data_IF_487204747364
#
_entry.id   IF_487204747364
#
_cell.length_a   1.000
_cell.length_b   1.000
_cell.length_c   1.000
_cell.angle_alpha   90.00
_cell.angle_beta   90.00
_cell.angle_gamma   90.00
#
_symmetry.space_group_name_H-M   'P 1'
#
loop_
_entity.id
_entity.type
_entity.pdbx_description
1 polymer ?
#
# COMPACT_ATOMS: atom_id res chain seq x y z
N UNK A 1 -37.34 -14.95 -28.25
CA UNK A 1 -37.37 -13.49 -28.54
C UNK A 1 -38.36 -13.21 -27.19
N UNK A 2 -39.16 -13.63 -26.97
CA UNK A 2 -39.55 -13.21 -25.60
C UNK A 2 -38.74 -13.31 -24.26
N UNK A 3 -37.61 -14.49 -23.99
CA UNK A 3 -36.89 -14.55 -22.98
C UNK A 3 -35.56 -13.77 -23.04
N UNK A 4 -35.21 -13.65 -23.99
CA UNK A 4 -34.23 -12.48 -24.29
C UNK A 4 -34.80 -10.60 -23.66
N UNK A 5 -35.91 -10.20 -24.52
CA UNK A 5 -36.44 -9.51 -23.99
C UNK A 5 -36.56 -9.17 -22.50
N UNK A 6 -36.90 -10.11 -21.80
CA UNK A 6 -37.12 -10.16 -20.32
C UNK A 6 -35.63 -10.04 -19.93
N UNK A 7 -34.28 -11.17 -20.52
CA UNK A 7 -33.03 -11.02 -19.41
C UNK A 7 -32.73 -9.29 -19.97
N UNK A 8 -33.07 -8.51 -21.30
CA UNK A 8 -32.68 -7.21 -21.63
C UNK A 8 -33.06 -6.12 -20.33
N UNK A 9 -34.74 -6.25 -20.16
CA UNK A 9 -35.18 -5.51 -19.02
C UNK A 9 -35.09 -5.79 -17.39
N UNK A 10 -34.38 -7.08 -17.15
CA UNK A 10 -33.65 -7.36 -15.65
C UNK A 10 -32.64 -6.25 -16.03
N UNK A 11 -31.64 -6.44 -16.58
CA UNK A 11 -29.85 -6.07 -16.63
C UNK A 11 -30.41 -4.51 -16.62
N UNK A 12 -31.47 -4.23 -17.72
CA UNK A 12 -31.59 -2.33 -17.59
C UNK A 12 -32.18 -2.09 -16.16
N UNK A 13 -32.93 -2.81 -15.44
CA UNK A 13 -32.82 -2.52 -14.13
C UNK A 13 -32.35 -2.64 -12.66
N UNK A 14 -30.93 -3.01 -13.47
CA UNK A 14 -29.96 -3.77 -12.02
C UNK A 14 -28.85 -2.70 -12.59
N UNK A 15 -28.42 -1.85 -13.64
CA UNK A 15 -27.74 -0.82 -13.57
C UNK A 15 -28.66 0.31 -13.72
N UNK A 16 -29.46 0.49 -13.49
CA UNK A 16 -30.51 1.67 -13.09
C UNK A 16 -30.70 1.78 -11.22
N UNK A 17 -30.62 0.61 -10.81
CA UNK A 17 -30.36 0.26 -8.99
C UNK A 17 -29.12 0.72 -8.74
N UNK A 18 -27.83 0.45 -9.47
CA UNK A 18 -26.83 0.45 -9.70
C UNK A 18 -25.98 2.00 -10.05
N UNK A 19 -26.57 2.57 -10.62
CA UNK A 19 -26.48 3.92 -10.96
C UNK A 19 -27.24 5.13 -9.36
N UNK A 20 -28.66 4.51 -9.19
CA UNK A 20 -29.04 4.69 -8.21
C UNK A 20 -28.17 4.95 -7.03
N UNK A 21 -27.25 3.44 -6.58
CA UNK A 21 -26.32 3.23 -5.07
C UNK A 21 -25.72 4.09 -5.06
N UNK A 22 -24.64 4.14 -6.36
CA UNK A 22 -23.85 5.25 -6.42
C UNK A 22 -23.58 6.79 -6.60
N UNK A 23 -24.78 7.21 -6.90
CA UNK A 23 -25.78 8.54 -6.84
C UNK A 23 -25.92 8.61 -4.99
N UNK A 24 -25.99 7.85 -4.48
CA UNK A 24 -26.76 7.83 -3.01
C UNK A 24 -25.94 6.60 -1.86
N UNK A 25 -24.92 7.14 -2.49
CA UNK A 25 -23.66 5.65 -1.39
C UNK A 25 -24.30 6.20 -0.02
N UNK A 26 -24.10 5.11 0.56
CA UNK A 26 -24.29 4.62 2.18
C UNK A 26 -22.96 5.55 2.66
N UNK A 27 -23.55 6.77 3.81
CA UNK A 27 -22.57 7.42 4.22
C UNK A 27 -20.97 6.71 4.52
N UNK A 28 -19.94 7.12 3.74
CA UNK A 28 -18.72 6.58 3.87
C UNK A 28 -17.80 6.92 5.12
N UNK A 29 -18.50 7.31 6.34
CA UNK A 29 -18.31 8.88 7.13
C UNK A 29 -17.82 7.61 8.70
N UNK A 30 -18.59 6.60 9.07
CA UNK A 30 -18.24 5.67 10.35
C UNK A 30 -16.62 4.89 9.92
N UNK A 31 -16.59 4.32 9.30
CA UNK A 31 -15.61 4.00 8.82
C UNK A 31 -13.96 4.71 8.80
N UNK A 32 -13.67 5.91 7.80
CA UNK A 32 -13.33 6.70 7.57
C UNK A 32 -13.19 7.68 9.09
N UNK A 33 -13.93 7.94 10.09
CA UNK A 33 -13.69 8.52 11.58
C UNK A 33 -12.68 7.31 12.00
N UNK A 34 -13.32 6.73 11.92
CA UNK A 34 -12.47 5.16 12.74
C UNK A 34 -11.05 5.33 12.54
N UNK A 35 -10.80 5.44 11.05
CA UNK A 35 -9.28 5.17 10.13
C UNK A 35 -8.81 6.98 10.71
N UNK A 36 -9.36 8.17 10.50
CA UNK A 36 -8.70 9.27 10.84
C UNK A 36 -8.43 9.31 12.88
N UNK A 37 -8.93 9.10 13.40
CA UNK A 37 -8.65 9.09 14.73
C UNK A 37 -7.91 8.06 15.27
N UNK A 38 -7.30 6.84 14.27
CA UNK A 38 -5.95 6.11 14.43
C UNK A 38 -5.05 6.70 13.75
N UNK A 39 -5.14 7.31 12.35
CA UNK A 39 -4.04 8.17 11.54
C UNK A 39 -3.31 9.26 12.50
N UNK A 40 -4.31 9.78 13.68
CA UNK A 40 -4.00 10.69 14.72
C UNK A 40 -2.89 10.23 15.73
N UNK A 41 -3.56 8.92 16.46
CA UNK A 41 -2.75 8.44 17.56
C UNK A 41 -1.67 8.23 16.55
N UNK A 42 -1.44 7.69 15.18
CA UNK A 42 0.16 6.71 14.72
C UNK A 42 1.43 8.28 14.54
N UNK A 43 0.68 9.43 14.50
CA UNK A 43 1.33 10.44 14.42
C UNK A 43 2.05 11.14 15.97
N UNK A 44 1.22 10.77 16.42
CA UNK A 44 1.26 10.95 18.43
C UNK A 44 3.02 10.38 19.17
N UNK A 45 3.40 9.08 18.43
CA UNK A 45 3.98 8.90 18.88
C UNK A 45 5.62 9.70 19.75
N UNK A 46 5.37 9.93 20.28
CA UNK A 46 5.94 10.78 21.66
C UNK A 46 7.55 9.76 22.31
N UNK A 47 8.44 9.95 21.57
CA UNK A 47 9.74 8.85 22.14
C UNK A 47 10.04 9.51 23.62
N UNK A 48 9.69 10.62 24.24
CA UNK A 48 9.95 11.56 25.34
C UNK A 48 9.15 10.80 26.64
N UNK A 49 9.20 9.68 27.22
CA UNK A 49 8.88 9.71 28.41
C UNK A 49 8.51 8.11 28.94
N UNK A 50 9.93 7.33 28.94
CA UNK A 50 9.89 5.53 29.70
C UNK A 50 10.55 5.83 30.88
N UNK A 51 9.29 5.73 31.61
CA UNK A 51 9.56 5.94 33.11
C UNK A 51 9.04 4.80 33.95
N UNK A 52 8.28 4.19 33.07
CA UNK A 52 8.18 2.87 34.19
C UNK A 52 7.85 1.20 33.37
N UNK A 53 7.95 0.23 33.46
CA UNK A 53 8.00 -1.40 33.01
C UNK A 53 6.43 -1.53 33.01
N UNK A 54 5.49 -1.18 33.91
CA UNK A 54 3.53 -0.81 33.54
C UNK A 54 3.66 0.39 32.32
N UNK A 55 4.27 1.16 32.36
CA UNK A 55 4.04 1.95 31.13
C UNK A 55 4.51 1.67 29.37
N UNK A 56 5.86 0.43 29.32
CA UNK A 56 6.18 -0.42 28.44
C UNK A 56 4.93 -1.23 28.16
N UNK A 57 4.21 -1.64 29.30
CA UNK A 57 3.44 -3.16 28.72
C UNK A 57 2.20 -2.64 28.12
N UNK A 58 1.98 -1.37 28.27
CA UNK A 58 0.80 -0.43 27.65
C UNK A 58 1.07 0.20 26.41
N UNK A 59 2.02 0.33 26.21
CA UNK A 59 2.70 1.18 24.98
C UNK A 59 3.14 0.04 23.71
N UNK A 60 3.20 -1.55 24.44
CA UNK A 60 3.18 -2.56 23.44
C UNK A 60 2.40 -2.89 23.11
N UNK A 61 0.85 -2.71 24.13
CA UNK A 61 -0.41 -3.51 23.60
C UNK A 61 -1.12 -2.55 23.01
N UNK A 62 -0.96 -0.95 22.73
CA UNK A 62 -0.82 -0.29 22.22
C UNK A 62 -0.70 -0.04 20.59
N UNK A 63 1.34 -0.49 20.13
CA UNK A 63 1.49 -0.75 18.78
C UNK A 63 1.13 -1.96 18.43
N UNK A 64 0.55 -2.95 19.34
CA UNK A 64 0.38 -4.18 18.36
C UNK A 64 -1.05 -3.82 17.87
N UNK A 65 -2.12 -2.97 18.92
CA UNK A 65 -3.58 -2.71 18.27
C UNK A 65 -2.95 -1.90 16.85
N UNK A 66 -2.06 -0.94 16.90
CA UNK A 66 -1.90 0.27 15.19
C UNK A 66 -1.53 -0.88 14.86
N UNK A 67 -0.74 -2.12 14.56
CA UNK A 67 0.03 -2.80 13.82
C UNK A 67 -1.44 -3.38 13.68
N UNK A 68 -1.92 -4.12 14.23
CA UNK A 68 -3.60 -4.76 14.06
C UNK A 68 -4.64 -4.64 13.40
N UNK A 69 -4.62 -2.99 13.33
CA UNK A 69 -5.58 -1.79 12.88
C UNK A 69 -4.97 -1.65 11.46
N UNK A 70 -3.36 -1.22 11.31
CA UNK A 70 -2.75 -1.15 9.92
C UNK A 70 -3.24 -2.41 9.04
N UNK A 71 -2.82 -3.40 9.51
CA UNK A 71 -2.91 -4.84 8.86
C UNK A 71 -3.91 -5.13 8.32
N UNK A 72 -5.66 -4.71 8.68
CA UNK A 72 -7.08 -5.01 8.88
C UNK A 72 -6.86 -3.81 7.76
N UNK A 73 -6.17 -2.73 7.72
CA UNK A 73 -6.99 -1.99 6.63
C UNK A 73 -5.94 -1.65 5.46
N UNK A 74 -4.88 -2.55 5.45
CA UNK A 74 -3.94 -2.52 4.03
C UNK A 74 -3.81 -3.68 3.83
N UNK A 75 -4.79 -5.01 4.45
CA UNK A 75 -4.31 -6.20 4.28
C UNK A 75 -2.70 -6.66 4.22
N UNK A 76 -2.03 -5.65 4.39
CA UNK A 76 -0.67 -6.10 4.57
C UNK A 76 -0.02 -6.83 6.07
N UNK A 77 0.46 -7.52 5.98
CA UNK A 77 1.18 -8.32 7.31
C UNK A 77 2.18 -9.11 7.08
N UNK A 78 3.24 -8.23 8.01
CA UNK A 78 4.56 -8.58 8.43
C UNK A 78 4.73 -9.97 9.37
N UNK A 79 5.29 -10.97 8.51
CA UNK A 79 5.26 -12.40 9.14
C UNK A 79 6.57 -11.82 10.06
N UNK A 80 8.11 -11.66 9.35
CA UNK A 80 9.25 -12.07 9.60
C UNK A 80 10.29 -10.84 9.50
N UNK A 81 10.52 -10.39 10.68
CA UNK A 81 11.51 -9.03 10.23
C UNK A 81 12.74 -9.35 11.04
N UNK A 82 14.10 -9.14 10.28
CA UNK A 82 15.75 -9.64 10.54
C UNK A 82 16.36 -8.04 10.16
N UNK A 83 17.15 -7.66 10.73
CA UNK A 83 18.21 -6.91 11.10
C UNK A 83 19.55 -7.24 11.41
N UNK A 84 20.36 -6.79 10.37
CA UNK A 84 21.90 -6.69 10.66
C UNK A 84 22.84 -5.56 10.58
N UNK A 85 23.70 -5.34 11.14
CA UNK A 85 23.81 -3.90 11.19
C UNK A 85 25.78 -3.85 11.33
N UNK A 86 26.39 -2.81 10.49
CA UNK A 86 27.66 -3.43 10.08
C UNK A 86 28.75 -1.82 10.08
N UNK A 87 29.15 -1.35 11.32
CA UNK A 87 29.54 -0.37 11.79
C UNK A 87 30.76 0.14 10.29
N UNK A 88 30.73 1.42 9.12
CA UNK A 88 31.44 1.51 8.78
C UNK A 88 32.65 2.81 9.20
N UNK A 89 32.73 2.86 9.97
CA UNK A 89 33.37 3.63 10.35
C UNK A 89 34.98 3.11 10.49
N UNK A 90 36.17 3.59 9.31
CA UNK A 90 37.02 3.55 9.49
C UNK A 90 38.01 3.22 10.71
N UNK A 91 39.05 2.93 11.11
CA UNK A 91 39.76 2.97 11.97
C UNK A 91 41.23 3.80 11.78
N UNK A 92 40.97 4.31 10.35
CA UNK A 92 42.17 5.11 10.10
C UNK A 92 41.64 6.45 9.31
N UNK A 93 42.08 7.04 9.95
CA UNK A 93 42.51 8.82 9.61
C UNK A 93 41.44 9.92 10.14
N UNK A 94 41.44 10.97 11.05
CA UNK A 94 41.30 12.01 11.13
C UNK A 94 40.65 12.92 9.96
N UNK A 95 39.73 12.85 10.33
CA UNK A 95 38.08 14.38 9.89
C UNK A 95 37.14 14.58 10.26
N UNK A 96 36.92 14.70 11.49
CA UNK A 96 35.85 15.17 12.12
C UNK A 96 34.87 13.78 12.38
N UNK A 97 34.18 13.79 13.80
CA UNK A 97 33.73 12.37 14.22
C UNK A 97 32.17 11.91 13.64
N UNK A 98 32.59 11.61 12.08
CA UNK A 98 31.68 11.02 11.03
C UNK A 98 31.01 9.60 11.54
N UNK A 99 30.27 9.65 12.00
CA UNK A 99 29.70 7.75 12.27
C UNK A 99 29.00 7.39 11.15
N UNK A 100 29.19 6.14 10.08
CA UNK A 100 28.42 5.65 9.33
C UNK A 100 28.65 4.67 9.73
N UNK A 101 27.12 3.63 9.63
CA UNK A 101 26.20 2.67 9.70
C UNK A 101 25.25 1.97 8.57
N UNK A 102 26.00 0.93 8.06
CA UNK A 102 25.18 -0.29 7.00
C UNK A 102 24.18 -0.69 7.60
N UNK A 103 22.72 -0.75 7.66
CA UNK A 103 21.63 -1.79 8.34
C UNK A 103 21.35 -2.70 6.98
N UNK A 104 21.48 -3.69 7.29
CA UNK A 104 20.63 -4.92 6.20
C UNK A 104 18.85 -5.24 6.90
N UNK A 105 18.25 -5.23 6.10
CA UNK A 105 17.35 -5.48 6.43
C UNK A 105 16.27 -6.33 5.41
N UNK A 106 16.06 -7.43 6.56
CA UNK A 106 15.15 -8.28 5.66
C UNK A 106 13.89 -8.86 6.47
N UNK A 107 12.63 -8.72 5.14
CA UNK A 107 11.17 -8.32 5.94
C UNK A 107 10.31 -9.58 4.95
N UNK A 108 9.16 -10.59 5.87
CA UNK A 108 8.73 -10.65 4.91
C UNK A 108 7.61 -10.78 5.35
N UNK A 109 6.30 -11.46 4.54
CA UNK A 109 5.02 -10.66 4.90
C UNK A 109 4.01 -11.36 3.64
N UNK A 110 2.21 -10.78 4.03
CA UNK A 110 1.72 -10.85 2.77
C UNK A 110 0.80 -9.73 2.71
N UNK A 111 0.12 -9.68 1.45
CA UNK A 111 -0.70 -8.81 1.23
C UNK A 111 -2.07 -9.95 1.16
N UNK A 112 -3.13 -9.83 1.81
CA UNK A 112 -3.95 -10.90 1.19
C UNK A 112 -3.35 -12.48 0.77
N UNK A 113 -3.50 -13.01 -0.40
CA UNK A 113 -2.89 -14.18 -0.96
C UNK A 113 -1.55 -13.72 -1.69
N UNK A 114 -1.26 -12.51 -1.69
CA UNK A 114 0.03 -12.28 -2.38
C UNK A 114 1.23 -12.79 -1.18
N UNK A 115 2.32 -13.02 -1.81
CA UNK A 115 3.43 -13.40 -0.45
C UNK A 115 4.50 -12.09 -0.63
N UNK A 116 5.31 -11.51 -0.30
CA UNK A 116 6.50 -10.74 0.01
C UNK A 116 8.06 -11.19 0.77
N UNK A 117 8.96 -10.88 0.45
CA UNK A 117 10.50 -10.53 1.13
C UNK A 117 10.57 -9.42 0.11
N UNK A 118 11.55 -8.70 1.29
CA UNK A 118 11.72 -7.09 0.79
C UNK A 118 13.39 -7.57 1.65
N UNK A 119 14.41 -7.41 0.66
CA UNK A 119 15.85 -6.89 1.27
C UNK A 119 16.55 -5.95 1.10
N UNK A 120 16.51 -4.86 1.84
CA UNK A 120 17.29 -3.20 1.49
C UNK A 120 18.22 -3.31 2.59
N UNK A 121 18.45 -2.33 2.40
CA UNK A 121 19.65 -1.60 3.30
C UNK A 121 19.83 -0.09 3.47
N UNK A 122 19.96 0.20 4.82
CA UNK A 122 20.02 1.62 5.17
C UNK A 122 21.21 2.17 5.13
N UNK A 123 21.52 3.34 5.15
CA UNK A 123 23.11 3.91 5.21
C UNK A 123 22.48 4.74 6.00
N UNK A 124 23.05 5.08 7.41
CA UNK A 124 23.25 5.88 8.32
C UNK A 124 24.20 6.89 8.94
N UNK A 125 24.19 8.10 8.47
CA UNK A 125 25.46 8.79 8.44
C UNK A 125 25.41 9.28 9.70
N UNK A 126 25.98 9.71 10.27
CA UNK A 126 25.24 10.49 11.42
C UNK A 126 27.09 11.49 12.17
N UNK A 127 27.03 13.06 12.18
CA UNK A 127 27.92 14.07 12.66
C UNK A 127 27.45 15.21 13.78
N UNK A 128 28.18 15.31 14.35
CA UNK A 128 28.35 16.72 15.25
C UNK A 128 26.65 16.85 15.17
N UNK A 129 26.45 17.28 14.66
CA UNK A 129 24.86 18.16 13.75
C UNK A 129 23.67 18.01 12.80
N UNK A 130 24.48 16.37 12.71
CA UNK A 130 23.22 16.32 11.68
C UNK A 130 23.03 14.87 11.91
N UNK A 131 21.66 14.27 11.22
CA UNK A 131 21.13 12.11 11.23
C UNK A 131 20.65 12.67 9.82
N UNK A 132 21.46 11.73 8.83
CA UNK A 132 21.14 11.48 7.31
C UNK A 132 21.18 9.77 7.50
N UNK A 133 19.97 9.44 6.89
CA UNK A 133 19.39 8.13 6.50
C UNK A 133 18.70 8.09 5.26
N UNK A 134 19.28 7.20 4.38
CA UNK A 134 18.50 6.46 3.47
C UNK A 134 18.81 5.25 2.85
N UNK A 135 17.77 5.05 2.50
CA UNK A 135 17.43 3.38 1.54
C UNK A 135 18.84 3.33 0.37
N UNK A 136 19.74 2.71 0.51
CA UNK A 136 20.86 2.57 -0.71
C UNK A 136 20.83 1.54 -1.60
N UNK A 137 19.84 0.14 -1.14
CA UNK A 137 19.47 -0.95 -2.09
C UNK A 137 18.28 -2.01 -1.51
N UNK A 138 17.78 -2.06 -2.55
CA UNK A 138 16.43 -2.54 -2.38
C UNK A 138 16.18 -3.69 -2.96
N UNK A 139 15.91 -4.86 -3.03
CA UNK A 139 15.35 -6.29 -3.46
C UNK A 139 13.94 -6.44 -2.85
N UNK A 140 13.03 -7.15 -4.11
CA UNK A 140 11.51 -7.32 -3.66
C UNK A 140 11.56 -8.66 -4.73
N UNK A 141 11.37 -9.57 -3.63
CA UNK A 141 10.83 -11.28 -3.76
C UNK A 141 9.22 -11.14 -3.30
N UNK A 142 8.49 -11.91 -4.83
CA UNK A 142 7.28 -12.42 -4.83
C UNK A 142 7.24 -12.99 -5.24
N UNK A 143 6.60 -13.89 -5.40
CA UNK A 143 5.81 -15.26 -6.13
C UNK A 143 5.09 -14.64 -7.07
N UNK A 144 5.65 -15.77 -8.33
CA UNK A 144 5.39 -15.27 -9.75
C UNK A 144 3.70 -15.35 -9.77
N UNK A 145 3.05 -14.10 -9.95
CA UNK A 145 1.44 -14.07 -10.42
C UNK A 145 2.07 -13.96 -12.53
N UNK A 146 0.70 -14.27 -12.60
CA UNK A 146 0.49 -14.46 -13.97
C UNK A 146 0.16 -12.65 -14.20
N UNK A 147 0.32 -11.60 -13.36
CA UNK A 147 -0.03 -10.22 -13.43
C UNK A 147 1.22 -9.46 -13.68
N UNK A 148 1.76 -9.12 -15.41
CA UNK A 148 2.79 -8.31 -15.36
C UNK A 148 2.75 -6.53 -14.90
N UNK A 149 1.52 -6.45 -14.59
CA UNK A 149 1.57 -5.03 -13.79
C UNK A 149 1.92 -5.44 -12.44
N UNK A 150 2.51 -5.99 -11.64
CA UNK A 150 2.53 -5.96 -10.95
C UNK A 150 4.23 -6.53 -10.78
N UNK A 151 4.90 -6.84 -11.88
CA UNK A 151 6.49 -6.86 -11.80
C UNK A 151 6.52 -5.55 -12.51
N UNK A 152 5.86 -5.18 -13.38
CA UNK A 152 6.42 -3.04 -13.18
C UNK A 152 6.55 -2.40 -12.29
N UNK A 153 5.49 -2.10 -11.43
CA UNK A 153 5.74 -1.30 -10.28
C UNK A 153 6.59 -2.16 -9.11
N UNK A 154 6.85 -3.47 -8.75
CA UNK A 154 7.85 -4.10 -8.17
C UNK A 154 9.35 -3.57 -9.04
N UNK A 155 9.23 -3.87 -10.22
CA UNK A 155 10.55 -2.90 -10.72
C UNK A 155 11.17 -1.35 -10.86
N UNK A 156 9.96 -0.63 -10.41
CA UNK A 156 9.96 0.59 -10.80
C UNK A 156 9.67 1.31 -9.26
N UNK A 157 9.75 0.01 -8.09
CA UNK A 157 10.19 0.58 -6.45
C UNK A 157 11.63 0.15 -6.02
N UNK A 158 11.80 -0.88 -7.01
CA UNK A 158 13.70 -1.23 -6.69
C UNK A 158 14.14 -0.33 -7.26
N UNK A 159 14.44 0.19 -8.61
CA UNK A 159 14.94 1.01 -9.18
C UNK A 159 14.99 2.75 -8.44
N UNK A 160 13.63 2.86 -7.56
CA UNK A 160 13.56 4.19 -7.11
C UNK A 160 14.10 4.11 -5.67
N UNK A 161 14.13 2.43 -5.05
CA UNK A 161 14.46 2.47 -3.71
C UNK A 161 13.44 2.92 -2.77
N UNK A 162 11.96 2.69 -3.43
CA UNK A 162 11.20 3.52 -2.54
C UNK A 162 10.12 2.55 -1.86
N UNK A 163 10.26 2.03 -0.77
CA UNK A 163 9.60 1.08 -0.16
C UNK A 163 7.69 1.70 -0.26
N UNK A 164 8.14 2.72 0.12
CA UNK A 164 6.32 3.73 0.48
C UNK A 164 5.86 3.86 -0.66
N UNK A 165 6.41 3.88 -2.11
CA UNK A 165 5.84 2.87 -3.14
C UNK A 165 5.41 1.24 -3.41
N UNK A 166 6.03 0.60 -3.13
CA UNK A 166 5.82 -0.76 -3.15
C UNK A 166 4.97 -1.13 -2.82
N UNK A 167 4.56 -0.32 -0.75
CA UNK A 167 3.32 -0.94 -0.06
C UNK A 167 2.54 0.28 -0.83
N UNK A 168 2.28 1.08 -0.73
CA UNK A 168 1.39 1.67 -1.85
C UNK A 168 0.73 0.88 -3.13
N UNK A 169 1.57 0.60 -3.90
CA UNK A 169 1.20 -0.17 -5.04
C UNK A 169 0.44 -1.57 -5.15
N UNK A 170 1.36 -2.33 -4.18
CA UNK A 170 0.94 -3.31 -3.59
C UNK A 170 -0.38 -3.36 -2.99
N UNK A 171 -0.95 -2.57 -2.23
CA UNK A 171 -2.12 -2.61 -1.54
C UNK A 171 -3.33 -2.08 -2.43
N UNK A 172 -3.10 -1.51 -3.77
CA UNK A 172 -4.18 -1.04 -4.47
C UNK A 172 -4.39 -1.82 -5.29
N UNK A 173 -3.27 -2.71 -5.80
CA UNK A 173 -3.27 -3.83 -6.38
C UNK A 173 -3.99 -5.36 -6.26
N UNK A 174 -3.85 -5.72 -5.03
CA UNK A 174 -4.69 -6.26 -4.28
C UNK A 174 -5.87 -6.52 -4.38
N UNK A 175 -6.82 -4.99 -3.74
CA UNK A 175 -8.00 -3.97 -3.33
C UNK A 175 -8.58 -4.23 -5.09
N UNK A 176 -7.69 -3.93 -5.81
CA UNK A 176 -8.44 -3.79 -7.32
C UNK A 176 -8.79 -5.36 -7.72
N UNK A 177 -7.65 -6.20 -7.07
CA UNK A 177 -7.45 -7.20 -7.84
C UNK A 177 -8.70 -8.53 -7.44
N UNK A 178 -9.36 -8.23 -6.16
CA UNK A 178 -10.61 -8.93 -5.81
C UNK A 178 -11.60 -8.81 -6.11
N UNK A 179 -11.72 -7.17 -6.78
CA UNK A 179 -12.60 -6.39 -7.18
C UNK A 179 -13.00 -7.25 -8.80
N UNK A 180 -12.27 -7.22 -9.25
CA UNK A 180 -12.50 -7.68 -10.60
C UNK A 180 -12.54 -9.21 -10.41
N UNK A 181 -11.93 -10.06 -9.57
CA UNK A 181 -12.80 -11.30 -9.41
C UNK A 181 -14.31 -11.70 -8.93
N UNK A 182 -14.63 -11.00 -8.11
CA UNK A 182 -16.04 -10.70 -7.67
C UNK A 182 -16.65 -10.49 -8.81
N UNK A 183 -16.24 -9.40 -9.49
CA UNK A 183 -17.02 -8.83 -10.39
C UNK A 183 -16.87 -10.31 -11.89
N UNK A 184 -16.08 -10.85 -12.06
CA UNK A 184 -16.04 -11.72 -12.91
C UNK A 184 -16.56 -13.25 -12.82
N UNK A 185 -16.94 -13.18 -11.43
CA UNK A 185 -17.91 -14.71 -11.11
C UNK A 185 -18.85 -13.89 -11.00
N UNK A 186 -19.42 -12.96 -10.59
CA UNK A 186 -21.04 -12.26 -10.80
C UNK A 186 -21.26 -12.55 -11.92
N UNK A 187 -21.03 -12.23 -13.35
CA UNK A 187 -21.10 -12.39 -14.77
C UNK A 187 -20.71 -13.79 -14.93
N UNK A 188 -19.88 -14.76 -14.70
CA UNK A 188 -19.33 -15.92 -15.09
C UNK A 188 -21.01 -16.84 -14.36
N UNK A 189 -21.28 -16.61 -13.41
CA UNK A 189 -22.47 -17.08 -12.80
C UNK A 189 -23.86 -17.17 -13.38
N UNK A 190 -24.14 -15.78 -14.15
CA UNK A 190 -24.95 -15.72 -14.75
C UNK A 190 -24.72 -15.99 -16.02
N UNK A 191 -24.01 -16.63 -17.08
CA UNK A 191 -23.67 -16.56 -18.17
C UNK A 191 -23.64 -17.97 -18.41
N UNK A 192 -24.42 -18.86 -17.85
CA UNK A 192 -25.23 -19.85 -18.35
C UNK A 192 -25.91 -20.39 -19.55
N UNK A 193 -26.30 -18.89 -19.87
CA UNK A 193 -26.80 -18.58 -21.28
C UNK A 193 -25.64 -17.51 -22.29
N UNK A 194 -25.65 -17.98 -23.74
CA UNK A 194 -24.85 -16.98 -24.14
C UNK A 194 -23.33 -16.73 -24.13
N UNK A 195 -22.50 -17.36 -25.20
CA UNK A 195 -21.39 -16.90 -25.54
C UNK A 195 -20.38 -15.20 -25.40
N UNK A 196 -19.47 -14.87 -24.92
CA UNK A 196 -18.35 -15.22 -25.56
C UNK A 196 -17.14 -14.92 -24.82
N UNK A 197 -16.06 -16.08 -24.31
CA UNK A 197 -15.13 -16.44 -23.54
C UNK A 197 -13.76 -15.51 -24.03
N UNK A 198 -13.76 -14.55 -24.81
CA UNK A 198 -12.88 -13.88 -25.25
C UNK A 198 -12.34 -12.59 -25.12
N UNK A 199 -13.67 -11.94 -25.26
CA UNK A 199 -13.60 -10.34 -24.32
C UNK A 199 -13.62 -10.61 -23.10
N UNK A 200 -13.93 -11.27 -21.83
CA UNK A 200 -14.28 -11.16 -20.32
C UNK A 200 -12.69 -11.10 -19.94
N UNK A 201 -11.97 -12.22 -20.96
CA UNK A 201 -10.29 -12.46 -20.43
C UNK A 201 -9.55 -10.97 -20.80
N UNK A 202 -10.42 -10.11 -21.67
CA UNK A 202 -9.11 -8.82 -22.05
C UNK A 202 -9.44 -7.98 -21.24
N UNK A 203 -10.60 -7.93 -19.93
CA UNK A 203 -10.83 -7.03 -18.73
C UNK A 203 -10.30 -7.57 -17.55
N UNK A 204 -9.96 -8.58 -17.92
CA UNK A 204 -9.24 -9.08 -16.70
C UNK A 204 -7.33 -8.79 -16.49
N UNK A 205 -7.31 -8.65 -17.72
CA UNK A 205 -5.32 -8.27 -18.23
C UNK A 205 -5.74 -6.46 -19.10
N UNK A 206 -6.90 -5.61 -18.55
CA UNK A 206 -6.94 -5.02 -19.20
C UNK A 206 -6.23 -3.82 -18.16
N UNK A 207 -5.54 -2.84 -18.63
CA UNK A 207 -4.16 -2.05 -18.03
C UNK A 207 -5.57 -1.19 -16.69
N UNK A 208 -4.98 -1.24 -15.28
CA UNK A 208 -5.54 0.09 -14.72
C UNK A 208 -5.47 1.70 -15.56
N UNK A 209 -6.48 1.54 -16.24
CA UNK A 209 -5.98 3.34 -16.37
C UNK A 209 -5.79 3.91 -15.22
N UNK A 210 -4.71 4.14 -14.41
CA UNK A 210 -4.09 5.42 -13.60
C UNK A 210 -4.55 6.64 -13.85
N UNK A 211 -5.77 6.90 -12.87
CA UNK A 211 -6.58 8.17 -12.75
C UNK A 211 -5.49 8.26 -11.73
N UNK A 212 -4.15 9.12 -12.45
CA UNK A 212 -3.82 9.97 -11.44
C UNK A 212 -4.36 11.50 -11.04
N UNK A 213 -4.71 11.14 -9.44
CA UNK A 213 -5.16 12.22 -9.01
C UNK A 213 -3.43 13.06 -8.89
N UNK A 214 -3.72 14.25 -9.84
CA UNK A 214 -2.86 15.23 -9.68
C UNK A 214 -4.16 16.08 -9.01
N UNK A 215 -4.41 16.51 -7.95
CA UNK A 215 -4.98 17.74 -7.35
C UNK A 215 -3.69 18.46 -7.81
N UNK A 216 -4.06 19.15 -8.28
CA UNK A 216 -3.64 20.83 -8.40
C UNK A 216 -4.08 21.45 -7.49
N UNK A 217 -2.77 21.73 -6.46
CA UNK A 217 -2.83 22.47 -5.28
C UNK A 217 -2.99 24.19 -5.98
N UNK A 218 -4.10 24.93 -6.29
CA UNK A 218 -4.47 26.12 -5.97
C UNK A 218 -4.09 26.62 -4.97
N UNK A 219 -2.61 26.86 -4.73
CA UNK A 219 -1.97 28.01 -3.79
C UNK A 219 -1.77 29.10 -4.39
N UNK A 220 -2.27 29.77 -3.63
CA UNK A 220 -2.85 31.62 -3.60
C UNK A 220 -1.06 32.20 -4.27
N UNK A 221 -1.26 32.75 -5.78
CA UNK A 221 -0.02 33.90 -5.74
C UNK A 221 -0.51 35.21 -4.64
N UNK A 222 0.66 35.44 -3.80
CA UNK A 222 0.85 35.98 -2.84
C UNK A 222 1.83 37.41 -4.65
N UNK A 223 1.38 38.48 -4.64
CA UNK A 223 1.23 39.40 -5.60
C UNK A 223 2.76 40.33 -4.35
N UNK A 224 3.81 40.10 -4.71
CA UNK A 224 4.83 40.64 -4.44
C UNK A 224 5.17 42.14 -5.64
N UNK A 225 5.31 43.01 -5.46
CA UNK A 225 6.28 44.13 -6.38
C UNK A 225 5.32 44.51 -7.90
N UNK A 226 5.45 45.65 -7.63
CA UNK A 226 5.32 47.17 -7.98
C UNK A 226 5.76 48.20 -6.88
#
# INVERSE_FOLDING_TARGET
MDAELAEVRALQAEIAALRRAWEDPPAPWEEKSRVQKSFQAIHQFNLEGWKSSKDLKNQLGHLESELSFLSTLTGINIRNHSKQTEDLTSTEMTEKSIRKVLQRHRLSGNCHMVTFQLEFQILEIQNKERLSSAVTDLNIIMEPTECSELSEFVSRAEERKDLFMFFRSLHFFVEWFEYRKRTFKHFKKRKHCGETRAELRRDMHSKPTVCLLHRHGSGSAVNLGH
#
